data_IF_022271996264
#
_entry.id   IF_022271996264
#
_cell.length_a   1.000
_cell.length_b   1.000
_cell.length_c   1.000
_cell.angle_alpha   90.00
_cell.angle_beta   90.00
_cell.angle_gamma   90.00
#
_symmetry.space_group_name_H-M   'P 1'
#
loop_
_entity.id
_entity.type
_entity.pdbx_description
1 polymer ?
#
# COMPACT_ATOMS: atom_id res chain seq x y z
N UNK A 1 8.41 10.35 -32.06
CA UNK A 1 7.56 10.47 -31.70
C UNK A 1 7.26 10.98 -30.22
N UNK A 2 6.94 11.97 -30.09
CA UNK A 2 6.80 13.06 -28.85
C UNK A 2 6.35 12.20 -27.66
N UNK A 3 6.18 12.58 -26.36
CA UNK A 3 5.72 11.94 -25.39
C UNK A 3 4.48 12.35 -25.18
N UNK A 4 3.74 10.81 -24.60
CA UNK A 4 2.37 10.99 -25.04
C UNK A 4 1.69 12.05 -23.44
N UNK A 5 0.95 12.87 -24.07
CA UNK A 5 0.27 14.00 -22.98
C UNK A 5 -0.09 12.99 -21.52
N UNK A 6 -0.07 13.54 -20.20
CA UNK A 6 0.52 12.55 -18.76
C UNK A 6 -1.25 12.85 -18.74
N UNK A 7 -1.89 13.79 -19.06
CA UNK A 7 -3.52 14.03 -18.60
C UNK A 7 -4.27 12.87 -19.06
N UNK A 8 -4.92 11.87 -18.56
CA UNK A 8 -5.82 10.99 -18.19
C UNK A 8 -7.14 11.24 -18.65
N UNK A 9 -7.64 12.38 -17.42
CA UNK A 9 -8.77 12.04 -16.84
C UNK A 9 -9.31 13.85 -16.30
N UNK A 10 -10.28 14.59 -16.84
CA UNK A 10 -10.64 15.90 -16.27
C UNK A 10 -11.96 15.31 -15.30
N UNK A 11 -12.13 15.68 -14.00
CA UNK A 11 -13.22 15.15 -13.38
C UNK A 11 -14.12 16.77 -13.68
N UNK A 12 -15.04 16.49 -14.28
CA UNK A 12 -16.10 17.53 -15.02
C UNK A 12 -16.85 18.56 -13.38
N UNK A 13 -16.52 17.64 -12.30
CA UNK A 13 -17.61 18.40 -11.11
C UNK A 13 -16.44 19.38 -10.03
N UNK A 14 -15.00 18.59 -10.46
CA UNK A 14 -14.21 19.64 -9.74
C UNK A 14 -13.37 20.34 -10.23
N UNK A 15 -13.42 20.17 -11.72
CA UNK A 15 -12.55 20.76 -12.10
C UNK A 15 -10.88 20.24 -12.02
N UNK A 16 -10.77 19.39 -11.08
CA UNK A 16 -9.07 18.60 -11.26
C UNK A 16 -8.91 17.15 -12.22
N UNK A 17 -7.46 17.45 -12.31
CA UNK A 17 -7.16 16.69 -13.36
C UNK A 17 -6.06 15.78 -12.74
N UNK A 18 -6.47 14.48 -13.26
CA UNK A 18 -5.51 13.43 -12.92
C UNK A 18 -4.52 13.72 -14.14
N UNK A 19 -3.60 13.29 -13.81
CA UNK A 19 -2.12 13.04 -14.14
C UNK A 19 -1.55 11.85 -13.74
N UNK A 20 -0.72 10.73 -14.69
CA UNK A 20 -0.30 9.65 -14.49
C UNK A 20 1.22 10.16 -14.77
N UNK A 21 2.11 10.09 -13.98
CA UNK A 21 3.24 9.70 -14.53
C UNK A 21 3.97 8.45 -15.37
N UNK A 22 3.87 8.52 -16.33
CA UNK A 22 4.46 6.99 -17.37
C UNK A 22 5.84 7.13 -17.46
N UNK A 23 6.83 7.95 -16.87
CA UNK A 23 8.04 7.91 -16.78
C UNK A 23 8.64 9.34 -15.59
N UNK A 24 9.84 8.67 -15.19
CA UNK A 24 10.57 10.22 -14.17
C UNK A 24 10.34 11.12 -14.99
N UNK A 25 9.58 12.58 -14.39
CA UNK A 25 9.66 13.95 -14.90
C UNK A 25 9.71 14.88 -13.56
N UNK A 26 10.21 15.83 -14.01
CA UNK A 26 10.21 17.33 -13.28
C UNK A 26 8.47 17.59 -13.09
N UNK A 27 8.42 18.55 -11.68
CA UNK A 27 7.44 19.01 -11.61
C UNK A 27 7.02 19.93 -11.96
N UNK A 28 8.16 20.93 -12.83
CA UNK A 28 8.70 21.66 -13.88
C UNK A 28 7.61 21.58 -14.80
N UNK A 29 8.32 20.39 -15.52
CA UNK A 29 7.33 19.65 -16.67
C UNK A 29 6.22 19.75 -16.72
N UNK A 30 6.12 19.06 -15.64
CA UNK A 30 4.30 18.63 -15.18
C UNK A 30 3.53 19.72 -15.43
N UNK A 31 3.94 20.98 -14.31
CA UNK A 31 3.19 22.30 -14.15
C UNK A 31 3.45 23.02 -15.64
N UNK A 32 4.36 22.91 -16.49
CA UNK A 32 4.10 23.98 -18.04
C UNK A 32 3.09 22.86 -18.75
N UNK A 33 3.46 21.69 -18.51
CA UNK A 33 2.31 21.07 -19.97
C UNK A 33 0.76 21.20 -18.95
N UNK A 34 0.40 21.42 -17.64
CA UNK A 34 -0.97 21.79 -17.24
C UNK A 34 -1.35 23.07 -17.15
N UNK A 35 -0.75 23.62 -16.70
CA UNK A 35 -0.78 24.80 -16.52
C UNK A 35 0.10 26.15 -17.60
N UNK A 36 0.43 25.98 -18.22
CA UNK A 36 1.12 26.72 -19.46
C UNK A 36 2.31 27.51 -18.65
N UNK A 37 2.70 27.45 -17.41
CA UNK A 37 4.07 27.84 -16.79
C UNK A 37 4.81 26.31 -15.62
N UNK A 38 5.74 27.23 -15.20
CA UNK A 38 6.70 26.44 -14.29
C UNK A 38 6.43 26.91 -12.76
N UNK A 39 6.08 28.09 -12.71
CA UNK A 39 5.17 28.45 -10.96
C UNK A 39 5.01 27.41 -10.06
N UNK A 40 3.38 26.83 -10.62
CA UNK A 40 2.95 25.51 -9.60
C UNK A 40 4.11 24.56 -9.19
N UNK A 41 5.10 24.01 -10.08
CA UNK A 41 6.38 22.72 -9.82
C UNK A 41 6.49 22.74 -8.30
N UNK A 42 6.70 23.70 -7.18
CA UNK A 42 7.02 23.40 -5.91
C UNK A 42 5.51 22.40 -5.26
N UNK A 43 4.51 23.33 -5.45
CA UNK A 43 3.35 23.21 -5.38
C UNK A 43 2.26 21.99 -5.42
N UNK A 44 2.68 21.24 -6.81
CA UNK A 44 2.83 20.08 -7.65
C UNK A 44 3.54 18.74 -6.74
N UNK A 45 4.84 19.28 -6.40
CA UNK A 45 5.67 18.42 -5.86
C UNK A 45 5.05 18.10 -4.20
N UNK A 46 4.53 19.25 -3.01
CA UNK A 46 3.61 19.40 -2.40
C UNK A 46 2.94 18.36 -2.29
N UNK A 47 2.02 18.69 -3.37
CA UNK A 47 0.96 17.98 -3.37
C UNK A 47 0.86 16.54 -3.49
N UNK A 48 1.89 15.90 -4.47
CA UNK A 48 2.17 14.62 -4.43
C UNK A 48 3.22 14.00 -2.85
N UNK A 49 3.71 14.91 -2.32
CA UNK A 49 4.63 14.76 -1.09
C UNK A 49 5.69 14.27 -1.49
N UNK A 50 5.96 14.53 -2.46
CA UNK A 50 7.82 14.22 -3.12
C UNK A 50 8.84 15.67 -3.19
N UNK A 51 9.85 15.58 -2.54
CA UNK A 51 11.02 16.59 -2.92
C UNK A 51 10.67 16.99 -4.23
N UNK A 52 10.87 18.81 -3.98
CA UNK A 52 10.49 19.68 -5.09
C UNK A 52 11.95 19.16 -6.33
N UNK A 53 12.65 18.75 -5.99
CA UNK A 53 14.32 18.94 -6.61
C UNK A 53 14.37 17.40 -6.94
N UNK A 54 13.42 16.38 -6.60
CA UNK A 54 13.33 15.07 -7.42
C UNK A 54 12.36 15.16 -8.04
N UNK A 55 12.59 14.40 -9.20
CA UNK A 55 11.49 14.26 -10.14
C UNK A 55 10.77 12.86 -9.78
N UNK A 56 9.39 13.62 -10.07
CA UNK A 56 8.11 12.49 -9.98
C UNK A 56 8.75 10.69 -10.49
N UNK A 57 8.89 9.81 -9.50
CA UNK A 57 8.22 8.66 -10.39
C UNK A 57 7.44 8.03 -11.53
N UNK A 58 7.74 7.37 -12.62
CA UNK A 58 6.96 6.78 -12.69
C UNK A 58 6.18 5.95 -11.86
N UNK A 59 4.76 5.76 -12.64
CA UNK A 59 3.08 5.37 -11.64
C UNK A 59 2.90 6.72 -10.44
N UNK A 60 3.50 7.38 -10.56
CA UNK A 60 3.13 8.85 -9.80
C UNK A 60 1.98 9.04 -9.74
N UNK A 61 0.76 9.02 -9.23
CA UNK A 61 -0.76 9.98 -9.71
C UNK A 61 -0.89 11.35 -8.88
N UNK A 62 -0.81 12.00 -9.53
CA UNK A 62 -1.47 13.39 -8.75
C UNK A 62 -2.31 13.91 -9.70
N UNK A 63 -2.95 14.39 -8.27
CA UNK A 63 -4.39 15.10 -8.39
C UNK A 63 -3.94 16.46 -8.57
N UNK A 64 -4.31 17.44 -9.73
CA UNK A 64 -4.10 18.61 -9.97
C UNK A 64 -5.17 19.22 -9.73
N UNK A 65 -5.16 20.27 -8.98
CA UNK A 65 -6.14 20.99 -8.84
C UNK A 65 -6.47 22.35 -9.80
N UNK A 66 -7.79 23.08 -10.07
CA UNK A 66 -7.90 24.28 -10.37
C UNK A 66 -6.60 25.83 -9.86
N UNK A 67 -6.27 26.35 -10.64
CA UNK A 67 -4.92 27.28 -10.78
C UNK A 67 -5.72 27.98 -9.20
N UNK A 68 -6.66 28.37 -9.29
CA UNK A 68 -7.41 29.38 -8.05
C UNK A 68 -7.07 28.50 -6.97
N UNK A 69 -6.88 27.22 -6.43
CA UNK A 69 -7.05 26.56 -5.52
C UNK A 69 -5.81 26.02 -5.15
N UNK A 70 -4.52 26.33 -6.09
CA UNK A 70 -3.50 25.97 -5.63
C UNK A 70 -2.46 26.55 -4.16
N UNK A 71 -2.80 27.37 -4.11
CA UNK A 71 -2.43 27.79 -2.42
C UNK A 71 -3.08 27.39 -1.55
N UNK A 72 -4.04 27.40 -1.62
CA UNK A 72 -4.97 26.45 -0.46
C UNK A 72 -4.56 25.02 -0.69
N UNK A 73 -4.20 24.38 -1.66
CA UNK A 73 -4.20 22.97 -1.44
C UNK A 73 -2.52 22.74 -1.36
N UNK A 74 -1.47 24.26 -1.37
CA UNK A 74 -0.46 23.97 -1.13
C UNK A 74 -0.36 23.94 0.56
N UNK A 75 -1.04 24.71 0.99
CA UNK A 75 -1.09 24.63 2.58
C UNK A 75 -1.47 23.67 3.15
N UNK A 76 -2.16 22.85 2.63
CA UNK A 76 -2.93 21.44 3.18
C UNK A 76 -2.41 20.85 2.89
N UNK A 77 -1.62 20.70 2.18
CA UNK A 77 -0.25 19.35 1.34
C UNK A 77 0.86 19.81 2.32
N UNK A 78 0.91 20.60 2.68
CA UNK A 78 2.02 21.37 3.88
C UNK A 78 2.11 20.62 5.43
N UNK A 79 0.64 21.23 5.48
CA UNK A 79 0.67 20.51 7.17
C UNK A 79 0.01 19.44 6.81
N UNK A 80 -0.74 18.33 5.85
CA UNK A 80 -0.69 16.86 6.10
C UNK A 80 1.10 16.31 5.90
N UNK A 81 1.81 17.07 5.58
CA UNK A 81 3.84 16.74 5.00
C UNK A 81 3.66 16.35 6.63
N UNK A 82 3.57 17.38 7.76
CA UNK A 82 3.86 17.66 9.19
C UNK A 82 3.47 16.16 9.60
N UNK A 83 2.07 15.99 9.48
CA UNK A 83 1.40 15.00 10.15
C UNK A 83 1.65 13.68 9.96
N UNK A 84 2.14 13.59 8.39
CA UNK A 84 2.57 12.66 7.81
C UNK A 84 3.83 11.82 8.28
N UNK A 85 5.01 12.97 8.82
CA UNK A 85 6.31 12.98 9.33
C UNK A 85 5.88 12.38 10.67
N UNK A 86 4.90 13.21 11.44
CA UNK A 86 4.55 12.66 13.18
C UNK A 86 4.26 10.84 12.86
N UNK A 87 3.63 10.88 12.09
CA UNK A 87 2.71 9.28 11.52
C UNK A 87 4.11 8.35 12.37
N UNK A 88 5.18 8.59 11.01
CA UNK A 88 5.94 7.71 10.52
C UNK A 88 7.04 7.89 11.91
N UNK A 89 6.61 8.67 12.59
CA UNK A 89 7.85 8.91 14.16
C UNK A 89 7.25 8.16 15.40
N UNK A 90 5.88 8.37 15.03
CA UNK A 90 5.69 7.99 16.30
C UNK A 90 5.05 6.57 16.04
N UNK A 91 4.93 5.96 14.99
CA UNK A 91 5.19 4.17 14.42
C UNK A 91 6.20 4.18 14.88
N UNK A 92 7.65 4.17 15.16
CA UNK A 92 9.00 4.18 15.83
C UNK A 92 9.02 4.28 16.92
N UNK A 93 8.55 5.10 17.66
CA UNK A 93 8.41 5.56 19.21
C UNK A 93 7.15 5.13 20.23
N UNK A 94 6.15 5.34 19.62
CA UNK A 94 4.55 5.11 20.50
C UNK A 94 4.02 4.05 19.92
N UNK A 95 4.44 3.40 18.84
CA UNK A 95 3.45 2.61 18.18
C UNK A 95 2.43 3.10 16.73
N UNK A 96 1.93 1.47 16.63
CA UNK A 96 1.22 1.79 15.24
C UNK A 96 -0.08 2.74 15.43
N UNK A 97 -0.62 2.62 16.82
CA UNK A 97 -1.66 3.38 16.77
C UNK A 97 -1.66 4.75 16.83
N UNK A 98 -0.90 4.98 17.56
CA UNK A 98 -0.72 6.68 17.79
C UNK A 98 -0.50 6.80 15.99
N UNK A 99 0.70 6.51 15.37
CA UNK A 99 0.92 6.60 13.90
C UNK A 99 -0.55 6.90 13.31
N UNK A 100 -1.41 5.87 13.22
CA UNK A 100 -2.58 5.96 12.62
C UNK A 100 -3.64 7.11 12.76
N UNK A 101 -3.83 8.11 14.26
CA UNK A 101 -4.57 9.38 14.31
C UNK A 101 -3.71 10.46 13.71
N UNK A 102 -1.82 10.56 13.36
CA UNK A 102 -1.37 11.13 12.68
C UNK A 102 -1.98 11.01 11.27
N UNK A 103 -1.68 9.37 10.78
CA UNK A 103 -2.05 9.74 9.27
C UNK A 103 -3.43 9.75 8.98
N UNK A 104 -4.43 9.54 9.82
CA UNK A 104 -5.57 10.35 9.91
C UNK A 104 -5.99 11.60 9.70
N UNK A 105 -5.31 12.53 10.15
CA UNK A 105 -5.38 13.78 9.99
C UNK A 105 -4.28 14.25 9.13
N UNK A 106 -3.18 13.88 8.55
CA UNK A 106 -2.55 13.95 7.80
C UNK A 106 -4.00 14.07 6.25
N UNK A 107 -4.34 12.75 6.34
CA UNK A 107 -5.45 12.32 5.14
C UNK A 107 -6.77 13.21 5.35
N UNK A 108 -6.99 13.39 6.38
CA UNK A 108 -8.45 15.29 6.00
C UNK A 108 -7.49 16.00 5.97
N UNK A 109 -6.39 16.49 6.24
CA UNK A 109 -5.66 17.65 5.26
C UNK A 109 -5.45 17.24 3.53
N UNK A 110 -5.14 16.14 3.01
CA UNK A 110 -5.09 15.70 1.90
C UNK A 110 -5.66 14.62 1.31
N UNK A 111 -7.10 14.78 1.26
CA UNK A 111 -7.74 13.36 1.02
C UNK A 111 -7.05 12.80 -0.51
N UNK A 112 -6.11 13.36 -0.85
CA UNK A 112 -5.93 13.06 -2.84
C UNK A 112 -4.54 12.53 -2.50
N UNK A 113 -3.81 12.13 -0.94
CA UNK A 113 -2.50 11.51 -1.24
C UNK A 113 -3.01 10.00 -0.59
N UNK A 114 -2.65 9.21 -1.61
CA UNK A 114 -3.25 7.74 -1.70
C UNK A 114 -1.83 7.12 -1.29
N UNK A 115 -0.08 7.49 -0.86
CA UNK A 115 0.55 7.18 0.15
C UNK A 115 0.24 7.66 1.63
N UNK A 116 -0.51 8.03 1.99
CA UNK A 116 -0.92 8.38 3.40
C UNK A 116 -2.03 7.60 3.90
N UNK A 117 -2.97 7.43 2.87
CA UNK A 117 -4.18 6.78 3.27
C UNK A 117 -3.78 5.01 3.31
N UNK A 118 -2.49 4.54 2.45
CA UNK A 118 -2.03 3.52 2.00
C UNK A 118 -1.22 3.36 4.22
N UNK A 119 -0.59 4.14 4.29
CA UNK A 119 -0.09 4.22 5.86
C UNK A 119 -0.53 4.35 6.72
N UNK A 120 -2.32 4.70 6.53
CA UNK A 120 -3.16 4.75 7.06
C UNK A 120 -3.70 3.55 7.51
N UNK A 121 -4.07 2.68 6.42
CA UNK A 121 -4.13 1.35 6.61
C UNK A 121 -3.18 0.35 7.08
N UNK A 122 -2.02 0.46 6.84
CA UNK A 122 -0.92 -0.86 7.26
C UNK A 122 -0.99 -0.29 9.03
N UNK A 123 -0.42 0.74 9.52
CA UNK A 123 -0.87 1.32 10.46
C UNK A 123 -1.88 0.77 11.48
N UNK A 124 -3.01 0.48 11.16
CA UNK A 124 -3.87 0.24 11.60
C UNK A 124 -4.21 -1.46 11.57
N UNK A 125 -3.95 -1.92 10.58
CA UNK A 125 -2.89 -3.68 10.61
C UNK A 125 -2.31 -3.90 11.23
N UNK A 126 -1.17 -3.27 11.40
CA UNK A 126 0.05 -3.72 12.00
C UNK A 126 -0.58 -3.00 13.76
N UNK A 127 -1.35 -2.43 14.02
CA UNK A 127 -1.91 -2.33 15.83
C UNK A 127 -2.59 -3.60 16.27
N UNK A 128 -3.19 -4.08 14.86
CA UNK A 128 -3.84 -5.13 15.43
C UNK A 128 -5.83 -4.65 15.14
N UNK A 129 -6.06 -3.64 14.59
CA UNK A 129 -7.55 -3.67 13.66
C UNK A 129 -7.97 -3.39 12.39
N UNK A 130 -7.80 -4.74 12.14
CA UNK A 130 -8.30 -5.18 10.89
C UNK A 130 -9.33 -4.47 10.09
N UNK A 131 -10.33 -4.30 10.71
CA UNK A 131 -11.74 -4.20 10.32
C UNK A 131 -11.67 -2.63 9.85
N UNK A 132 -10.69 -1.95 11.12
CA UNK A 132 -10.84 -0.42 10.32
C UNK A 132 -9.68 -0.28 9.32
N UNK A 133 -8.95 -1.13 9.07
CA UNK A 133 -7.84 -0.76 8.11
C UNK A 133 -8.54 -1.28 6.54
N UNK A 134 -9.63 -2.13 6.55
CA UNK A 134 -10.22 -2.01 5.45
C UNK A 134 -10.79 -0.84 4.35
N UNK A 135 -11.37 0.18 4.63
CA UNK A 135 -11.58 1.42 4.28
C UNK A 135 -10.40 2.00 3.38
N UNK A 136 -9.54 2.58 4.31
CA UNK A 136 -8.34 2.91 3.87
C UNK A 136 -7.57 1.87 2.44
N UNK A 137 -7.44 1.03 2.91
CA UNK A 137 -6.48 -0.24 2.19
C UNK A 137 -7.60 -0.30 0.49
N UNK A 138 -8.75 -0.74 1.08
CA UNK A 138 -10.09 -1.02 -0.34
C UNK A 138 -10.06 0.65 -1.48
N UNK A 139 -9.71 1.59 -0.47
CA UNK A 139 -9.54 2.90 -1.56
C UNK A 139 -8.60 2.82 -2.35
N UNK A 140 -7.26 2.33 -1.08
CA UNK A 140 -6.17 2.82 -1.80
C UNK A 140 -5.96 1.43 -3.22
N UNK A 141 -6.14 0.19 -2.75
CA UNK A 141 -6.06 -0.51 -4.51
C UNK A 141 -7.13 -0.17 -5.43
N UNK A 142 -8.13 0.34 -5.10
CA UNK A 142 -9.00 0.95 -5.87
C UNK A 142 -8.57 1.80 -7.05
N UNK A 143 -7.85 2.98 -5.92
CA UNK A 143 -6.86 4.41 -6.43
C UNK A 143 -6.03 3.87 -7.19
N UNK A 144 -5.33 2.59 -6.90
CA UNK A 144 -3.88 2.23 -7.36
C UNK A 144 -3.92 0.62 -7.79
N UNK A 145 -4.50 0.29 -8.82
CA UNK A 145 -4.94 -1.19 -8.90
C UNK A 145 -3.51 -1.99 -9.37
N UNK A 146 -2.59 -1.26 -9.54
CA UNK A 146 -1.24 -1.66 -9.73
C UNK A 146 -0.19 -1.63 -8.78
N UNK A 147 -0.81 -1.27 -7.38
CA UNK A 147 0.47 -1.35 -6.48
C UNK A 147 0.10 -2.34 -5.54
N UNK A 148 0.90 -3.74 -6.24
CA UNK A 148 0.86 -4.77 -5.65
C UNK A 148 0.91 -5.35 -4.02
N UNK A 149 1.87 -3.79 -2.87
CA UNK A 149 1.75 -3.52 -1.84
C UNK A 149 0.06 -3.60 -1.01
N UNK A 150 -0.41 -2.55 -1.86
CA UNK A 150 -1.84 -2.26 -1.51
C UNK A 150 -2.98 -3.81 -1.35
N UNK A 151 -2.60 -4.09 -2.30
CA UNK A 151 -3.40 -5.44 -2.74
C UNK A 151 -2.90 -6.65 -1.24
N UNK A 152 -1.52 -6.90 -1.13
CA UNK A 152 -1.02 -7.66 -0.04
C UNK A 152 -1.72 -7.18 1.54
N UNK A 153 -1.99 -6.07 1.52
CA UNK A 153 -1.75 -5.28 2.80
C UNK A 153 -3.31 -5.78 3.05
N UNK A 154 -4.11 -5.47 1.85
CA UNK A 154 -6.04 -5.49 1.99
C UNK A 154 -6.01 -6.89 2.12
N UNK A 155 -5.41 -8.01 1.54
CA UNK A 155 -5.61 -9.26 1.80
C UNK A 155 -5.32 -9.92 3.16
N UNK A 156 -3.62 -9.25 3.66
CA UNK A 156 -3.67 -8.98 4.93
C UNK A 156 -4.41 -9.06 6.02
N UNK A 157 -5.52 -8.12 5.85
CA UNK A 157 -6.12 -7.48 6.55
C UNK A 157 -7.65 -8.03 6.62
N UNK A 158 -8.09 -8.79 5.99
CA UNK A 158 -8.88 -9.24 5.20
C UNK A 158 -8.72 -10.91 5.60
N UNK A 159 -7.36 -11.49 5.76
CA UNK A 159 -7.17 -13.08 6.06
C UNK A 159 -7.16 -12.86 7.69
N UNK A 160 -7.07 -11.32 8.58
CA UNK A 160 -7.18 -11.26 9.87
C UNK A 160 -8.43 -11.15 10.13
N UNK A 161 -9.84 -10.75 9.60
CA UNK A 161 -11.10 -10.78 9.36
C UNK A 161 -11.88 -12.41 9.17
N UNK A 162 -10.85 -13.19 8.75
CA UNK A 162 -11.46 -14.47 7.99
C UNK A 162 -12.43 -14.66 7.10
N UNK A 163 -11.99 -13.63 6.21
CA UNK A 163 -12.67 -13.51 5.12
C UNK A 163 -11.77 -14.12 3.54
N UNK A 164 -11.85 -15.41 3.75
CA UNK A 164 -10.68 -16.21 2.75
C UNK A 164 -10.75 -15.94 1.60
N UNK A 165 -11.70 -16.06 0.86
CA UNK A 165 -12.02 -16.11 -0.17
C UNK A 165 -11.56 -14.82 -0.90
N UNK A 166 -12.06 -13.56 -0.05
CA UNK A 166 -11.60 -12.11 -0.72
C UNK A 166 -10.15 -11.95 0.13
N UNK A 167 -9.37 -12.31 0.60
CA UNK A 167 -8.26 -12.69 0.95
C UNK A 167 -6.99 -13.51 0.02
N UNK A 168 -7.65 -14.56 -0.57
CA UNK A 168 -6.96 -14.88 -1.58
C UNK A 168 -7.09 -14.23 -2.55
N UNK A 169 -7.74 -13.78 -3.13
CA UNK A 169 -8.04 -13.14 -4.86
C UNK A 169 -7.06 -11.78 -3.83
N UNK A 170 -7.02 -10.92 -2.97
CA UNK A 170 -6.16 -9.89 -3.12
C UNK A 170 -4.55 -10.64 -3.24
N UNK A 171 -4.33 -11.17 -2.36
CA UNK A 171 -3.47 -11.57 -2.70
C UNK A 171 -2.71 -12.33 -3.54
N UNK A 172 -3.03 -13.51 -4.80
CA UNK A 172 -3.41 -13.88 -6.22
C UNK A 172 -2.83 -12.43 -6.92
N UNK A 173 -3.91 -10.98 -6.50
CA UNK A 173 -3.60 -9.95 -7.39
C UNK A 173 -2.32 -9.17 -6.80
N UNK A 174 -1.97 -9.13 -5.74
CA UNK A 174 -0.47 -9.29 -5.26
C UNK A 174 0.30 -10.14 -6.51
N UNK A 175 0.46 -11.00 -6.13
CA UNK A 175 1.53 -12.09 -6.81
C UNK A 175 1.50 -11.95 -8.36
N UNK A 176 -0.07 -11.35 -9.29
CA UNK A 176 -0.07 -11.26 -10.54
C UNK A 176 1.22 -9.77 -10.94
N UNK A 177 0.57 -8.91 -9.62
CA UNK A 177 1.43 -7.25 -10.34
C UNK A 177 3.58 -7.58 -10.35
N UNK A 178 3.44 -8.79 -9.38
CA UNK A 178 4.63 -8.99 -8.51
C UNK A 178 5.31 -10.21 -8.27
N UNK A 179 5.29 -10.62 -9.40
CA UNK A 179 5.70 -12.49 -9.40
C UNK A 179 6.49 -12.96 -8.06
N UNK A 180 7.56 -12.30 -8.08
CA UNK A 180 8.22 -12.38 -7.06
C UNK A 180 8.02 -11.64 -5.39
N UNK A 181 6.75 -11.49 -5.19
CA UNK A 181 6.36 -11.37 -4.15
C UNK A 181 6.06 -12.22 -2.85
N UNK A 182 7.30 -12.71 -2.09
CA UNK A 182 7.20 -13.55 -1.09
C UNK A 182 6.47 -13.75 -0.31
N UNK A 183 6.25 -11.95 0.43
CA UNK A 183 5.43 -12.23 1.45
C UNK A 183 3.97 -12.58 0.62
N UNK A 184 3.41 -11.91 -0.27
CA UNK A 184 2.08 -12.46 -0.76
C UNK A 184 2.36 -14.02 -0.63
N UNK A 185 2.97 -14.40 -1.52
CA UNK A 185 2.77 -16.15 -1.52
C UNK A 185 2.60 -16.94 -0.45
N UNK A 186 3.53 -16.51 0.83
CA UNK A 186 3.70 -16.73 1.95
C UNK A 186 2.30 -16.67 3.05
N UNK A 187 1.56 -15.79 2.73
CA UNK A 187 0.57 -14.74 3.11
C UNK A 187 -0.94 -15.75 2.32
N UNK A 188 -1.02 -16.05 1.39
CA UNK A 188 -1.41 -17.20 0.88
C UNK A 188 -1.41 -18.45 1.25
N UNK A 189 -0.32 -19.09 0.90
CA UNK A 189 -0.07 -20.50 2.03
C UNK A 189 -1.06 -20.41 3.54
N UNK A 190 -0.39 -18.96 4.01
CA UNK A 190 -1.19 -19.10 5.52
C UNK A 190 -2.40 -19.25 5.51
N UNK A 191 -3.20 -19.16 4.51
CA UNK A 191 -4.35 -18.73 4.58
C UNK A 191 -4.98 -19.80 3.90
N UNK A 192 -4.31 -20.93 3.13
CA UNK A 192 -5.13 -22.30 3.05
C UNK A 192 -5.03 -23.02 4.35
N UNK A 193 -3.90 -22.88 5.37
CA UNK A 193 -3.70 -23.59 6.38
C UNK A 193 -4.94 -22.88 7.13
N UNK A 194 -5.01 -21.91 7.52
CA UNK A 194 -6.35 -21.45 8.10
C UNK A 194 -7.85 -21.51 7.94
N UNK A 195 -7.87 -22.22 6.78
CA UNK A 195 -9.10 -22.83 6.09
C UNK A 195 -9.04 -24.53 6.47
N UNK A 196 -7.69 -25.01 6.83
CA UNK A 196 -7.58 -26.16 7.06
C UNK A 196 -6.78 -27.12 6.06
N UNK A 197 -6.34 -26.65 4.62
CA UNK A 197 -5.70 -27.37 3.81
C UNK A 197 -4.16 -27.15 4.16
N UNK A 198 -3.55 -27.70 5.51
CA UNK A 198 -2.71 -27.65 6.75
C UNK A 198 -1.31 -28.62 5.04
N UNK A 199 -1.91 -29.42 4.02
CA UNK A 199 -0.77 -30.34 3.26
C UNK A 199 -0.46 -29.56 2.46
N UNK A 200 -1.43 -29.04 1.93
CA UNK A 200 -1.54 -27.86 0.49
C UNK A 200 -0.31 -26.59 0.52
N UNK A 201 -0.69 -26.25 2.19
CA UNK A 201 0.27 -25.33 2.56
C UNK A 201 1.20 -25.02 2.60
N UNK A 202 1.60 -26.42 3.84
CA UNK A 202 2.91 -26.93 3.89
C UNK A 202 3.66 -27.10 2.46
N UNK A 203 3.23 -27.95 1.46
CA UNK A 203 4.15 -27.85 0.60
C UNK A 203 4.10 -26.52 -0.69
N UNK A 204 3.57 -25.56 -0.46
CA UNK A 204 3.35 -24.27 -1.18
C UNK A 204 5.11 -23.71 -0.29
N UNK A 205 4.74 -23.53 0.75
CA UNK A 205 5.78 -23.39 1.58
C UNK A 205 7.24 -23.64 1.60
N UNK A 206 7.14 -24.92 1.41
CA UNK A 206 8.54 -25.45 0.89
C UNK A 206 8.70 -25.41 -0.32
N UNK A 207 8.33 -25.08 -1.28
CA UNK A 207 8.32 -25.08 -2.44
C UNK A 207 8.70 -23.40 -2.65
N UNK A 208 8.35 -22.29 -1.98
CA UNK A 208 8.48 -21.14 -1.26
C UNK A 208 9.86 -21.08 -1.14
N UNK A 209 10.26 -21.96 -0.35
CA UNK A 209 12.00 -21.54 0.77
C UNK A 209 12.64 -21.98 -0.36
N UNK A 210 12.27 -23.42 -1.79
CA UNK A 210 13.44 -23.85 -2.41
C UNK A 210 13.47 -22.77 -3.61
N UNK A 211 12.32 -21.61 -4.20
CA UNK A 211 12.70 -20.78 -5.25
C UNK A 211 13.11 -19.37 -4.52
N UNK A 212 13.21 -19.14 -3.08
CA UNK A 212 13.63 -17.81 -2.87
C UNK A 212 14.72 -18.44 -2.00
N UNK A 213 15.74 -18.65 -1.71
CA UNK A 213 16.55 -19.44 -0.17
C UNK A 213 16.94 -18.63 0.49
N UNK A 214 17.53 -16.92 -0.21
CA UNK A 214 17.80 -16.26 0.16
C UNK A 214 16.72 -15.22 0.70
N UNK A 215 15.89 -15.26 0.31
CA UNK A 215 14.92 -14.03 0.68
C UNK A 215 14.34 -13.96 2.14
N UNK A 216 14.46 -12.48 2.88
CA UNK A 216 14.54 -12.91 4.66
C UNK A 216 12.77 -13.27 4.80
N UNK A 217 12.00 -12.80 3.89
CA UNK A 217 10.63 -13.87 4.10
C UNK A 217 10.67 -15.13 4.59
N UNK A 218 11.63 -15.99 4.00
CA UNK A 218 11.90 -17.60 3.98
C UNK A 218 12.11 -17.72 5.51
N UNK A 219 13.19 -17.19 5.99
CA UNK A 219 13.15 -17.11 7.34
C UNK A 219 12.34 -17.27 8.08
N UNK A 220 11.02 -16.70 7.95
CA UNK A 220 9.82 -16.73 9.15
C UNK A 220 9.18 -17.91 8.40
N UNK A 221 9.23 -17.98 6.80
CA UNK A 221 8.56 -19.17 6.46
C UNK A 221 9.27 -20.56 6.98
N UNK A 222 9.99 -20.99 7.51
CA UNK A 222 10.99 -21.97 7.91
C UNK A 222 10.32 -22.14 9.08
N UNK A 223 10.46 -20.84 10.21
CA UNK A 223 10.42 -20.79 11.46
C UNK A 223 8.34 -21.34 11.46
N UNK A 224 7.86 -20.70 10.79
CA UNK A 224 6.72 -21.07 10.50
C UNK A 224 5.84 -22.60 10.23
N UNK A 225 6.59 -23.25 9.28
CA UNK A 225 6.37 -24.49 8.90
C UNK A 225 7.33 -25.38 10.01
N UNK A 226 8.16 -25.13 10.68
CA UNK A 226 8.66 -26.04 11.71
C UNK A 226 7.39 -26.49 13.04
N UNK A 227 7.31 -24.92 13.53
CA UNK A 227 5.62 -24.84 14.66
C UNK A 227 4.57 -25.80 13.98
N UNK A 228 4.32 -26.06 12.91
CA UNK A 228 2.97 -26.90 12.28
C UNK A 228 3.13 -27.98 12.16
N UNK A 229 4.44 -28.17 11.81
CA UNK A 229 5.17 -29.82 12.10
C UNK A 229 4.64 -30.24 12.98
N UNK A 230 5.29 -29.52 14.47
CA UNK A 230 5.32 -30.09 15.56
C UNK A 230 3.90 -30.31 16.22
N UNK A 231 2.96 -28.92 15.48
CA UNK A 231 1.58 -29.16 15.84
C UNK A 231 0.56 -29.86 15.41
N UNK A 232 0.99 -30.94 14.47
CA UNK A 232 0.77 -32.05 13.75
C UNK A 232 1.28 -33.71 14.77
N UNK A 233 2.06 -33.33 15.13
CA UNK A 233 3.00 -34.39 15.67
C UNK A 233 2.08 -34.09 17.19
N UNK A 234 2.15 -33.30 18.12
CA UNK A 234 1.44 -32.93 19.21
C UNK A 234 -0.26 -33.57 19.01
N UNK A 235 -0.66 -33.32 18.02
CA UNK A 235 -2.39 -33.78 18.20
C UNK A 235 -2.48 -35.11 17.61
N UNK A 236 -1.36 -35.91 17.08
CA UNK A 236 -1.26 -37.28 16.86
C UNK A 236 -1.21 -37.92 18.08
N UNK A 237 -0.58 -37.38 19.52
CA UNK A 237 0.67 -37.93 20.52
C UNK A 237 -0.84 -38.25 21.50
N UNK A 238 -2.10 -37.03 21.47
CA UNK A 238 -2.94 -37.15 22.57
C UNK A 238 -4.02 -38.53 22.82
N UNK A 239 -3.59 -39.20 23.45
CA UNK A 239 -4.86 -40.49 23.84
C UNK A 239 -5.89 -39.95 23.55
N UNK A 240 -6.88 -40.77 22.83
CA UNK A 240 -8.31 -40.17 22.73
C UNK A 240 -8.99 -40.92 24.64
N UNK A 241 -9.80 -40.05 25.37
CA UNK A 241 -10.23 -41.09 26.47
C UNK A 241 -11.53 -42.42 26.06
#
# INVERSE_FOLDING_TARGET
MGPKPAIQQMDSRTGERVVLVNHPRTFAEIAREVYGDEKPAATLAALAGLPADEPAPAGTVLVVPPAGELESRRQAATAAQREFEAGLTAAKREGDLAASAHFKEALRLAPWRDDIRYNLGLSLLAAGFPLEALPPLEETARRRPDHAESRYALGSALRGLKAWDRAEREFDAAISLAPDHVAARLALARTHWDQGDTEGATAEVRDLIARYPDDPVTKTARQWLARATDQKVGASIRPQP
#
